data_IF_244977717302
#
_entry.id   IF_244977717302
#
_cell.length_a   1.000
_cell.length_b   1.000
_cell.length_c   1.000
_cell.angle_alpha   90.00
_cell.angle_beta   90.00
_cell.angle_gamma   90.00
#
_symmetry.space_group_name_H-M   'P 1'
#
loop_
_entity.id
_entity.type
_entity.pdbx_description
1 polymer ?
#
# COMPACT_ATOMS: atom_id res chain seq x y z
N UNK A 1 -28.19 -38.52 -20.24
CA UNK A 1 -26.46 -38.54 -19.60
C UNK A 1 -26.63 -37.16 -20.18
N UNK A 2 -26.85 -35.88 -19.93
CA UNK A 2 -27.01 -34.44 -19.74
C UNK A 2 -27.24 -33.74 -18.60
N UNK A 3 -27.41 -34.22 -17.11
CA UNK A 3 -27.28 -33.51 -15.81
C UNK A 3 -25.91 -33.34 -15.38
N UNK A 4 -24.52 -34.25 -15.86
CA UNK A 4 -23.54 -34.47 -15.31
C UNK A 4 -22.43 -32.88 -16.02
N UNK A 5 -22.75 -32.96 -17.42
CA UNK A 5 -22.12 -31.74 -17.94
C UNK A 5 -22.55 -30.38 -16.90
N UNK A 6 -23.64 -29.78 -17.16
CA UNK A 6 -24.19 -28.67 -16.81
C UNK A 6 -23.91 -28.67 -15.24
N UNK A 7 -24.36 -29.58 -14.03
CA UNK A 7 -23.67 -29.30 -12.93
C UNK A 7 -21.78 -29.55 -13.13
N UNK A 8 -21.28 -30.10 -13.74
CA UNK A 8 -19.78 -29.77 -13.80
C UNK A 8 -19.34 -28.27 -14.39
N UNK A 9 -20.34 -27.55 -15.17
CA UNK A 9 -20.26 -26.50 -16.31
C UNK A 9 -20.27 -25.24 -14.47
N UNK A 10 -21.88 -25.65 -13.50
CA UNK A 10 -21.87 -24.74 -12.73
C UNK A 10 -20.76 -24.75 -11.42
N UNK A 11 -20.09 -25.84 -11.62
CA UNK A 11 -19.24 -26.30 -10.39
C UNK A 11 -18.20 -25.12 -10.78
N UNK A 12 -17.63 -25.30 -11.57
CA UNK A 12 -16.50 -24.48 -12.55
C UNK A 12 -16.52 -23.17 -12.22
N UNK A 13 -17.85 -22.65 -12.73
CA UNK A 13 -18.24 -21.31 -12.25
C UNK A 13 -18.13 -20.73 -11.27
N UNK A 14 -18.88 -21.90 -10.06
CA UNK A 14 -18.79 -21.63 -8.59
C UNK A 14 -17.23 -21.34 -8.45
N UNK A 15 -16.16 -22.17 -8.89
CA UNK A 15 -14.71 -21.97 -7.91
C UNK A 15 -13.88 -21.18 -8.79
N UNK A 16 -14.44 -20.69 -10.00
CA UNK A 16 -13.59 -19.65 -10.80
C UNK A 16 -14.74 -18.15 -10.76
N UNK A 17 -15.58 -18.32 -9.18
CA UNK A 17 -15.90 -16.64 -9.22
C UNK A 17 -14.53 -15.88 -9.14
N UNK A 18 -14.65 -15.29 -9.91
CA UNK A 18 -13.96 -14.10 -10.44
C UNK A 18 -13.61 -13.20 -9.29
N UNK A 19 -13.00 -13.41 -7.76
CA UNK A 19 -13.24 -12.33 -6.75
C UNK A 19 -12.60 -11.26 -6.71
N UNK A 20 -13.21 -9.96 -7.29
CA UNK A 20 -12.39 -8.91 -7.50
C UNK A 20 -11.58 -8.92 -6.23
N UNK A 21 -10.42 -8.32 -6.99
CA UNK A 21 -9.85 -8.01 -6.28
C UNK A 21 -9.84 -6.63 -4.81
N UNK A 22 -10.86 -5.87 -5.25
CA UNK A 22 -11.66 -5.32 -4.42
C UNK A 22 -12.34 -5.82 -3.46
N UNK A 23 -13.30 -7.06 -3.60
CA UNK A 23 -14.10 -7.83 -3.07
C UNK A 23 -12.93 -8.40 -1.95
N UNK A 24 -11.37 -9.04 -2.66
CA UNK A 24 -10.49 -9.76 -1.67
C UNK A 24 -9.99 -8.63 -0.26
N UNK A 25 -9.48 -7.29 -1.12
CA UNK A 25 -9.03 -6.25 0.11
C UNK A 25 -10.04 -5.63 0.67
N UNK A 26 -11.18 -5.92 0.36
CA UNK A 26 -12.81 -5.37 1.40
C UNK A 26 -12.79 -6.56 2.14
N UNK A 27 -13.25 -7.78 2.05
CA UNK A 27 -13.72 -8.97 2.69
C UNK A 27 -12.48 -9.72 3.73
N UNK A 28 -11.17 -9.78 3.25
CA UNK A 28 -9.91 -10.39 3.82
C UNK A 28 -8.94 -9.63 4.41
N UNK A 29 -9.07 -8.92 3.88
CA UNK A 29 -7.73 -7.79 4.10
C UNK A 29 -8.64 -6.36 5.36
N UNK A 30 -9.76 -6.57 4.78
CA UNK A 30 -10.32 -5.53 5.94
C UNK A 30 -10.51 -3.72 5.44
N UNK A 31 -9.45 -3.68 4.42
CA UNK A 31 -9.95 -2.50 3.57
C UNK A 31 -10.89 -1.93 2.71
N UNK A 32 -11.87 -1.11 2.73
CA UNK A 32 -12.94 -0.49 2.02
C UNK A 32 -12.48 0.26 1.01
N UNK A 33 -11.43 1.14 1.06
CA UNK A 33 -11.17 2.31 0.08
C UNK A 33 -9.66 1.85 0.01
N UNK A 34 -9.02 1.35 -1.00
CA UNK A 34 -7.67 1.20 -0.90
C UNK A 34 -7.10 1.73 -1.96
N UNK A 35 -7.75 3.17 -2.48
CA UNK A 35 -7.06 3.99 -3.10
C UNK A 35 -6.85 5.25 -1.91
N UNK A 36 -7.78 5.29 -1.21
CA UNK A 36 -7.63 5.96 -0.09
C UNK A 36 -6.43 6.30 0.81
N UNK A 37 -6.59 4.84 0.98
CA UNK A 37 -5.43 4.00 1.84
C UNK A 37 -3.86 4.24 1.28
N UNK A 38 -3.80 3.84 0.34
CA UNK A 38 -2.69 4.29 -0.39
C UNK A 38 -2.02 5.78 -0.80
N UNK A 39 -3.65 6.81 -1.02
CA UNK A 39 -3.08 7.90 -0.80
C UNK A 39 -1.93 8.81 0.47
N UNK A 40 -3.27 8.11 1.58
CA UNK A 40 -2.23 8.29 2.88
C UNK A 40 -1.16 7.83 3.39
N UNK A 41 -0.80 6.87 2.66
CA UNK A 41 0.59 6.26 3.31
C UNK A 41 1.25 6.84 2.76
N UNK A 42 1.34 7.41 0.95
CA UNK A 42 2.43 8.59 0.12
C UNK A 42 2.02 9.71 1.03
N UNK A 43 1.31 10.10 1.79
CA UNK A 43 1.58 11.02 1.91
C UNK A 43 2.19 11.30 3.11
N UNK A 44 1.99 10.13 4.29
CA UNK A 44 3.22 9.91 5.34
C UNK A 44 4.21 10.10 4.78
N UNK A 45 4.62 9.36 4.03
CA UNK A 45 5.65 8.49 3.65
C UNK A 45 6.72 10.25 3.10
N UNK A 46 5.95 10.81 2.74
CA UNK A 46 6.53 11.99 2.33
C UNK A 46 6.57 13.15 3.04
N UNK A 47 5.91 13.77 4.24
CA UNK A 47 6.25 13.77 5.14
C UNK A 47 7.10 14.02 6.24
N UNK A 48 7.44 12.20 6.85
CA UNK A 48 8.58 12.04 7.19
C UNK A 48 9.92 11.89 6.30
N UNK A 49 10.25 11.85 5.05
CA UNK A 49 11.18 12.24 4.22
C UNK A 49 11.23 13.74 4.08
N UNK A 50 10.30 14.61 3.73
CA UNK A 50 10.63 15.98 4.31
C UNK A 50 10.99 16.17 5.84
N UNK A 51 10.75 15.93 6.98
CA UNK A 51 11.54 16.20 8.20
C UNK A 51 12.45 15.37 8.39
N UNK A 52 12.69 14.14 7.96
CA UNK A 52 14.24 13.84 7.81
C UNK A 52 15.33 15.00 7.34
N UNK A 53 15.07 15.51 6.03
CA UNK A 53 15.44 16.52 5.35
C UNK A 53 15.84 17.84 6.14
N UNK A 54 14.82 18.18 6.87
CA UNK A 54 14.94 19.86 7.45
C UNK A 54 15.63 19.33 9.05
N UNK A 55 15.38 18.20 9.65
CA UNK A 55 16.22 17.37 10.71
C UNK A 55 17.41 17.74 10.48
N UNK A 56 18.15 16.93 9.56
CA UNK A 56 19.90 17.16 9.00
C UNK A 56 19.94 18.12 8.65
N UNK A 57 19.48 19.40 8.29
CA UNK A 57 19.59 20.76 7.66
C UNK A 57 19.34 21.39 8.90
N UNK A 58 19.21 21.35 10.16
CA UNK A 58 19.46 21.84 11.09
C UNK A 58 20.19 21.15 12.64
N UNK A 59 21.06 20.40 12.35
CA UNK A 59 21.85 19.47 12.54
C UNK A 59 23.29 20.97 12.46
N UNK A 60 23.72 21.48 13.63
CA UNK A 60 24.79 22.31 13.34
C UNK A 60 25.33 21.62 12.85
N UNK A 61 26.48 22.48 12.02
CA UNK A 61 27.57 22.15 10.99
C UNK A 61 28.30 22.79 12.19
N UNK A 62 28.88 22.16 12.89
CA UNK A 62 30.19 22.65 13.80
C UNK A 62 31.23 22.89 12.95
N UNK A 63 31.11 24.08 12.61
CA UNK A 63 32.29 25.16 12.26
C UNK A 63 33.25 25.04 13.39
N UNK A 64 34.04 23.75 13.32
CA UNK A 64 35.01 24.53 14.25
C UNK A 64 36.10 25.05 13.63
N UNK A 65 36.02 26.56 13.28
CA UNK A 65 36.70 27.42 13.10
C UNK A 65 37.84 27.20 14.39
N UNK A 66 39.19 27.21 13.78
CA UNK A 66 40.19 27.65 14.73
C UNK A 66 41.29 28.24 14.02
N UNK A 67 41.01 29.16 13.04
CA UNK A 67 41.84 30.33 12.29
C UNK A 67 43.40 30.56 13.15
N UNK A 68 44.83 29.57 12.56
CA UNK A 68 45.58 29.90 12.90
C UNK A 68 46.60 30.51 12.22
N UNK A 69 47.01 31.61 12.40
CA UNK A 69 47.97 33.07 12.01
C UNK A 69 49.24 32.42 10.86
#
# INVERSE_FOLDING_TARGET
>A
MACSIVAARHERKHGNKVISINDIIRNKIGIEDLDDNLKKIVIIKTQERRNEIINLSKTPISNSDSTRF
#
